data_IF_856781318150
#
_entry.id   IF_856781318150
#
_cell.length_a   1.000
_cell.length_b   1.000
_cell.length_c   1.000
_cell.angle_alpha   90.00
_cell.angle_beta   90.00
_cell.angle_gamma   90.00
#
_symmetry.space_group_name_H-M   'P 1'
#
loop_
_entity.id
_entity.type
_entity.pdbx_description
1 polymer ?
#
# COMPACT_ATOMS: atom_id res chain seq x y z
N UNK A 1 16.27 7.81 6.64
CA UNK A 1 15.45 8.75 7.37
C UNK A 1 14.85 7.72 8.34
N UNK A 2 14.39 8.99 9.32
CA UNK A 2 13.43 8.08 10.39
C UNK A 2 12.48 9.15 11.12
N UNK A 3 11.10 9.36 11.13
CA UNK A 3 10.18 9.98 11.42
C UNK A 3 9.00 9.69 12.10
N UNK A 4 8.86 9.74 12.87
CA UNK A 4 7.28 9.66 14.06
C UNK A 4 6.82 11.09 13.89
N UNK A 5 5.20 11.31 13.77
CA UNK A 5 4.47 12.49 13.81
C UNK A 5 3.80 12.61 14.83
N UNK A 6 4.22 11.59 15.91
CA UNK A 6 3.31 12.19 17.11
C UNK A 6 2.02 12.18 17.12
N UNK A 7 1.04 11.67 16.01
CA UNK A 7 -0.15 12.05 16.01
C UNK A 7 -0.83 11.51 17.27
N UNK A 8 -1.47 11.69 17.94
CA UNK A 8 -2.11 11.21 19.28
C UNK A 8 -3.27 10.32 18.53
N UNK A 9 -3.66 8.73 19.01
CA UNK A 9 -4.82 8.40 18.54
C UNK A 9 -6.35 9.02 18.87
N UNK A 10 -7.05 8.42 17.64
CA UNK A 10 -8.40 9.37 17.39
C UNK A 10 -8.41 10.66 16.53
N UNK A 11 -7.12 10.99 15.97
CA UNK A 11 -7.30 12.40 15.25
C UNK A 11 -6.94 11.90 13.64
N UNK A 12 -7.97 11.45 13.48
CA UNK A 12 -8.23 10.87 11.58
C UNK A 12 -7.72 11.75 10.76
N UNK A 13 -7.65 12.91 10.73
CA UNK A 13 -7.74 14.23 10.24
C UNK A 13 -6.80 14.73 9.47
N UNK A 14 -4.87 14.33 11.06
CA UNK A 14 -4.21 14.43 10.57
C UNK A 14 -3.15 13.20 10.06
N UNK A 15 -1.97 14.15 9.31
CA UNK A 15 -1.15 12.94 8.42
C UNK A 15 0.48 13.28 9.06
N UNK A 16 1.12 12.30 9.17
CA UNK A 16 2.52 12.75 9.16
C UNK A 16 3.27 12.15 7.62
N UNK A 17 4.23 12.18 7.30
CA UNK A 17 5.25 11.46 6.49
C UNK A 17 7.04 11.42 6.48
N UNK A 18 7.56 10.51 6.31
CA UNK A 18 8.54 10.44 5.71
C UNK A 18 9.25 11.50 4.66
N UNK A 19 8.49 11.23 3.52
CA UNK A 19 8.83 11.84 2.30
C UNK A 19 7.68 12.38 1.54
N UNK A 20 7.82 13.77 1.69
CA UNK A 20 5.98 14.46 1.14
C UNK A 20 6.31 15.29 0.03
N UNK A 21 5.65 15.30 -0.81
CA UNK A 21 5.62 16.45 -2.00
C UNK A 21 4.56 17.27 -2.22
N UNK A 22 4.77 18.50 -1.72
CA UNK A 22 3.19 19.20 -1.49
C UNK A 22 2.54 19.16 -2.53
N UNK A 23 1.42 19.93 -1.95
CA UNK A 23 0.14 20.29 -3.17
C UNK A 23 0.54 21.47 -4.06
N UNK A 24 0.24 21.64 -5.60
CA UNK A 24 0.79 22.30 -6.04
C UNK A 24 2.31 22.39 -6.68
N UNK A 25 3.48 21.22 -6.24
CA UNK A 25 4.69 20.76 -6.59
C UNK A 25 4.86 20.14 -7.99
N UNK A 26 5.34 20.82 -8.89
CA UNK A 26 5.57 19.66 -10.36
C UNK A 26 7.33 19.34 -10.02
N UNK A 27 7.53 18.08 -9.90
CA UNK A 27 8.73 17.41 -9.50
C UNK A 27 8.70 16.63 -10.81
N UNK A 28 10.26 16.49 -11.57
CA UNK A 28 10.71 15.82 -12.26
C UNK A 28 11.42 14.57 -11.80
N UNK A 29 11.90 14.36 -10.66
CA UNK A 29 12.42 13.56 -9.82
C UNK A 29 12.90 13.54 -8.27
N UNK A 30 12.42 12.27 -7.65
CA UNK A 30 12.24 12.39 -6.45
C UNK A 30 12.95 10.77 -6.24
N UNK A 31 14.27 10.92 -5.54
CA UNK A 31 15.06 10.01 -5.34
C UNK A 31 15.93 9.25 -3.99
N UNK A 32 15.13 8.19 -3.48
CA UNK A 32 15.22 7.92 -1.77
C UNK A 32 16.31 6.77 -2.04
N UNK A 33 17.50 7.32 -1.83
CA UNK A 33 18.80 6.03 -1.91
C UNK A 33 19.16 5.10 -0.82
N UNK A 34 18.24 5.70 0.31
CA UNK A 34 18.57 4.39 1.74
C UNK A 34 17.08 4.62 2.11
N UNK A 35 16.72 3.72 3.13
CA UNK A 35 15.55 3.21 4.24
C UNK A 35 15.67 5.01 4.11
N UNK A 36 13.53 4.62 4.27
CA UNK A 36 12.71 6.02 4.58
C UNK A 36 12.06 4.94 5.87
N UNK A 37 11.74 5.18 7.18
CA UNK A 37 10.86 4.28 8.36
C UNK A 37 10.35 5.56 8.74
N UNK A 38 9.15 4.97 8.91
CA UNK A 38 7.86 5.95 10.14
C UNK A 38 7.24 4.87 11.03
N UNK A 39 6.94 6.03 12.39
CA UNK A 39 6.99 5.16 13.69
C UNK A 39 5.54 5.30 13.69
N UNK A 40 4.58 6.77 13.76
CA UNK A 40 3.45 7.08 14.59
C UNK A 40 1.95 6.69 13.46
N UNK A 41 1.77 6.89 13.94
CA UNK A 41 -0.28 6.27 13.74
C UNK A 41 -0.78 7.50 12.57
N UNK A 42 -0.99 6.98 11.28
CA UNK A 42 -1.31 7.83 10.01
C UNK A 42 0.30 8.47 9.45
N UNK A 43 1.19 7.53 9.68
CA UNK A 43 2.40 8.40 9.27
C UNK A 43 2.32 7.87 7.51
N UNK A 44 2.60 8.11 6.72
CA UNK A 44 2.64 8.07 5.56
C UNK A 44 4.11 7.85 4.95
N UNK A 45 4.77 6.40 4.64
CA UNK A 45 6.24 7.03 4.32
C UNK A 45 6.86 7.63 3.48
N UNK A 46 5.95 7.54 1.78
CA UNK A 46 6.31 8.35 1.05
C UNK A 46 4.97 9.11 0.87
N UNK A 47 4.17 9.94 0.52
CA UNK A 47 3.26 10.57 0.33
C UNK A 47 2.96 11.40 -0.82
N UNK A 48 2.39 11.44 -1.93
CA UNK A 48 2.40 12.57 -2.44
C UNK A 48 1.24 13.55 -3.29
N UNK A 49 0.92 14.36 -3.27
CA UNK A 49 -0.11 15.69 -3.03
C UNK A 49 -0.03 16.19 -4.60
N UNK A 50 1.26 16.45 -4.74
CA UNK A 50 1.77 17.06 -6.82
C UNK A 50 2.04 16.02 -7.48
N UNK A 51 2.10 16.90 -8.44
CA UNK A 51 2.71 16.07 -9.71
C UNK A 51 4.26 15.48 -9.91
N UNK A 52 4.34 14.37 -10.14
CA UNK A 52 5.96 13.99 -10.39
C UNK A 52 6.00 13.15 -11.61
N UNK A 53 7.16 12.85 -12.31
CA UNK A 53 7.38 12.64 -13.07
C UNK A 53 7.81 11.22 -13.23
N UNK A 54 9.34 11.10 -12.11
CA UNK A 54 9.40 10.06 -11.67
C UNK A 54 10.00 9.62 -9.80
N UNK A 55 9.43 8.68 -9.35
CA UNK A 55 9.73 8.77 -7.66
C UNK A 55 10.63 7.14 -7.59
N UNK A 56 11.77 7.62 -7.16
CA UNK A 56 12.11 6.22 -7.08
C UNK A 56 13.07 5.59 -5.58
N UNK A 57 12.43 4.73 -5.06
CA UNK A 57 12.93 4.49 -4.15
C UNK A 57 14.11 3.05 -4.35
N UNK A 58 15.40 3.07 -3.32
CA UNK A 58 15.74 2.22 -3.79
C UNK A 58 16.20 1.30 -3.15
N UNK A 59 16.40 1.68 -1.92
CA UNK A 59 15.46 0.88 -0.68
C UNK A 59 14.64 0.18 -0.13
N UNK A 60 14.59 -0.66 0.87
CA UNK A 60 13.13 -0.48 2.08
C UNK A 60 12.45 0.67 2.48
N UNK A 61 11.33 0.67 2.20
CA UNK A 61 10.15 1.43 2.67
C UNK A 61 9.40 0.63 4.14
N UNK A 62 9.30 1.88 5.15
CA UNK A 62 9.12 1.15 6.65
C UNK A 62 7.99 1.54 7.32
N UNK A 63 6.73 1.29 7.53
CA UNK A 63 5.82 1.91 8.68
C UNK A 63 5.51 0.71 9.96
N UNK A 64 5.54 1.67 11.17
CA UNK A 64 5.56 0.79 12.10
C UNK A 64 3.88 2.15 12.76
N UNK A 65 3.04 1.85 13.49
CA UNK A 65 2.43 2.64 13.79
C UNK A 65 0.67 1.91 12.56
N UNK A 66 -0.68 2.29 13.33
CA UNK A 66 -1.76 2.06 13.15
C UNK A 66 -2.38 2.92 11.89
N UNK A 67 -2.66 2.25 10.79
CA UNK A 67 -3.56 2.89 9.68
C UNK A 67 -1.57 3.80 8.73
N UNK A 68 -0.68 3.19 9.13
CA UNK A 68 0.33 3.79 8.21
C UNK A 68 0.80 3.20 6.96
N UNK A 69 1.28 4.12 5.91
CA UNK A 69 1.18 3.30 4.64
C UNK A 69 2.38 3.87 4.09
N UNK A 70 2.83 2.50 3.43
CA UNK A 70 4.49 2.67 2.72
C UNK A 70 4.34 4.28 1.90
N UNK A 71 3.53 4.02 0.52
CA UNK A 71 3.54 4.66 -0.54
C UNK A 71 1.63 4.99 -0.20
N UNK A 72 1.72 6.53 -0.56
CA UNK A 72 0.28 6.99 -0.87
C UNK A 72 0.44 8.08 -1.72
N UNK A 73 -0.49 7.96 -2.52
CA UNK A 73 -1.21 9.05 -3.91
C UNK A 73 -2.34 9.79 -3.25
N UNK A 74 -2.26 11.06 -3.63
CA UNK A 74 -3.43 12.24 -3.97
C UNK A 74 -3.20 13.03 -4.91
N UNK A 75 -1.80 13.18 -5.45
CA UNK A 75 -1.56 13.47 -6.74
C UNK A 75 -1.40 12.89 -8.11
N UNK A 76 -0.70 13.18 -8.73
CA UNK A 76 -0.22 12.33 -10.39
C UNK A 76 1.28 11.77 -10.18
N UNK A 77 1.24 10.47 -10.29
CA UNK A 77 2.81 9.66 -10.67
C UNK A 77 2.81 9.21 -12.24
N UNK A 78 4.01 9.45 -12.87
CA UNK A 78 3.83 8.64 -14.07
C UNK A 78 4.49 7.66 -13.66
N UNK A 79 5.87 7.49 -13.34
CA UNK A 79 6.53 6.28 -12.54
C UNK A 79 6.93 6.70 -11.21
N UNK A 80 6.65 5.32 -10.42
CA UNK A 80 7.03 4.85 -9.20
C UNK A 80 7.61 3.51 -9.56
N UNK A 81 8.52 3.41 -8.55
CA UNK A 81 9.80 2.45 -8.55
C UNK A 81 10.03 2.33 -7.22
N UNK A 82 9.70 1.14 -6.55
CA UNK A 82 10.56 0.96 -5.36
C UNK A 82 10.90 -0.38 -5.62
N UNK A 83 12.34 -0.55 -5.28
CA UNK A 83 13.73 -2.01 -5.47
C UNK A 83 13.25 -2.62 -4.25
N UNK A 84 12.92 -2.08 -3.57
CA UNK A 84 13.10 -3.19 -2.69
C UNK A 84 12.16 -3.40 -1.42
N UNK A 85 11.69 -3.88 -0.48
CA UNK A 85 10.70 -4.40 0.34
C UNK A 85 10.11 -3.04 0.55
N UNK A 86 8.32 -3.00 0.22
CA UNK A 86 7.83 -2.16 1.13
C UNK A 86 6.72 -3.14 2.54
N UNK A 87 7.30 -2.89 3.47
CA UNK A 87 6.87 -3.29 4.50
C UNK A 87 6.18 -2.79 6.08
N UNK A 88 5.05 -2.95 6.11
CA UNK A 88 3.85 -2.02 7.24
C UNK A 88 3.60 -2.74 8.37
N UNK A 89 3.45 -2.61 9.51
CA UNK A 89 3.24 -2.84 10.73
C UNK A 89 2.35 -1.89 11.51
N UNK A 90 1.37 -2.23 11.01
CA UNK A 90 -0.16 -1.44 12.43
C UNK A 90 -1.23 -2.01 12.09
N UNK A 91 -2.33 -2.25 12.66
CA UNK A 91 -3.75 -2.34 12.00
C UNK A 91 -3.76 -1.35 11.20
N UNK A 92 -4.89 -1.95 10.18
CA UNK A 92 -5.13 -0.76 9.30
C UNK A 92 -3.89 -0.42 8.23
N UNK A 93 -2.90 -0.91 8.53
CA UNK A 93 -2.16 -0.13 7.31
C UNK A 93 -1.85 -0.55 5.99
N UNK A 94 -1.53 0.06 5.27
CA UNK A 94 -1.38 0.08 3.58
C UNK A 94 0.18 -0.34 3.06
N UNK A 95 0.44 -1.37 2.09
CA UNK A 95 1.75 -1.69 1.61
C UNK A 95 1.69 -0.11 0.34
N UNK A 96 0.80 -0.02 -0.90
CA UNK A 96 0.60 0.98 -1.71
C UNK A 96 -0.26 1.44 -1.82
N UNK A 97 -0.94 2.66 -1.99
CA UNK A 97 -2.57 3.34 -2.13
C UNK A 97 -2.99 4.13 -2.75
N UNK A 98 -3.65 4.48 -3.88
CA UNK A 98 -4.35 5.66 -4.61
C UNK A 98 -5.49 5.94 -4.02
N UNK A 99 -5.37 7.18 -3.54
CA UNK A 99 -7.00 7.63 -3.05
C UNK A 99 -7.52 8.57 -3.67
N UNK A 100 -6.80 9.75 -4.44
CA UNK A 100 -6.91 10.15 -5.64
C UNK A 100 -6.18 10.78 -6.54
N UNK A 101 -6.40 11.62 -7.70
CA UNK A 101 -5.85 11.29 -8.79
C UNK A 101 -5.24 10.36 -9.78
N UNK A 102 -3.89 10.04 -10.00
CA UNK A 102 -3.59 8.97 -11.06
C UNK A 102 -2.13 8.45 -10.97
N UNK A 103 -1.83 7.14 -10.89
CA UNK A 103 -0.28 6.47 -11.38
C UNK A 103 -0.30 5.83 -12.50
N UNK A 104 0.52 6.32 -13.26
CA UNK A 104 0.54 5.70 -14.55
C UNK A 104 1.07 4.21 -14.66
N UNK A 105 2.13 4.57 -13.99
CA UNK A 105 3.11 3.21 -13.87
C UNK A 105 4.02 2.95 -11.96
N UNK A 106 3.36 1.55 -11.80
CA UNK A 106 3.69 1.69 -10.45
C UNK A 106 4.85 0.30 -10.37
N UNK A 107 5.90 -0.20 -9.95
CA UNK A 107 6.50 -1.08 -10.01
C UNK A 107 7.28 -1.14 -8.40
N UNK A 108 7.15 -2.59 -8.06
CA UNK A 108 7.51 -3.06 -6.77
C UNK A 108 8.21 -4.29 -6.90
N UNK A 109 9.16 -4.31 -5.70
CA UNK A 109 10.04 -5.75 -5.73
C UNK A 109 9.10 -6.69 -5.14
N UNK A 110 8.84 -6.31 -3.53
CA UNK A 110 7.71 -6.78 -2.73
C UNK A 110 7.04 -6.19 -2.04
N UNK A 111 6.11 -6.41 -1.27
CA UNK A 111 4.85 -5.83 -0.80
C UNK A 111 4.36 -6.44 0.25
N UNK A 112 4.52 -6.13 1.62
CA UNK A 112 4.31 -7.33 3.01
C UNK A 112 3.44 -5.83 4.12
N UNK A 113 2.35 -6.29 4.01
CA UNK A 113 1.21 -6.20 5.37
C UNK A 113 1.19 -6.62 6.30
N UNK A 114 1.23 -6.16 7.70
CA UNK A 114 1.26 -6.95 8.92
C UNK A 114 -0.30 -5.88 9.55
N UNK A 115 -1.14 -6.75 9.92
CA UNK A 115 -1.91 -6.05 11.14
C UNK A 115 -3.62 -6.43 10.50
N UNK A 116 -4.84 -6.49 11.72
CA UNK A 116 -5.77 -6.55 11.19
C UNK A 116 -6.32 -5.63 10.11
N UNK A 117 -7.06 -5.21 9.04
CA UNK A 117 -7.72 -4.37 7.98
C UNK A 117 -6.54 -4.27 7.21
N UNK A 118 -5.20 -4.88 7.52
CA UNK A 118 -3.94 -4.32 6.46
C UNK A 118 -4.50 -4.47 4.88
N UNK A 119 -3.67 -3.67 4.27
CA UNK A 119 -4.09 -3.75 2.59
C UNK A 119 -3.24 -3.55 2.10
N UNK A 120 -2.39 -5.03 1.25
CA UNK A 120 -1.22 -4.73 0.79
C UNK A 120 -1.06 -3.81 -0.29
N UNK A 121 -2.06 -3.62 -1.60
CA UNK A 121 -2.16 -2.95 -2.14
C UNK A 121 -3.90 -2.22 -2.53
N UNK A 122 -4.36 -0.98 -2.55
CA UNK A 122 -5.46 -0.23 -2.05
C UNK A 122 -5.48 0.52 -3.23
N UNK A 123 -6.31 0.11 -4.35
CA UNK A 123 -6.70 1.44 -5.26
C UNK A 123 -8.22 1.75 -5.38
N UNK A 124 -8.23 3.31 -5.45
CA UNK A 124 -9.73 3.60 -5.64
C UNK A 124 -9.95 5.07 -6.61
N UNK A 125 -8.86 4.97 -7.65
CA UNK A 125 -8.59 5.85 -8.63
C UNK A 125 -8.06 5.05 -9.74
N UNK A 126 -7.91 5.63 -10.84
CA UNK A 126 -7.30 5.10 -12.39
C UNK A 126 -5.69 5.01 -11.64
N UNK A 127 -5.25 3.69 -12.35
CA UNK A 127 -4.14 3.29 -12.46
C UNK A 127 -3.79 2.66 -13.40
N UNK A 128 -2.58 3.28 -14.49
CA UNK A 128 -1.99 2.31 -15.36
C UNK A 128 -1.58 0.77 -15.02
N UNK A 129 -0.81 0.67 -14.63
CA UNK A 129 0.22 -0.50 -14.73
C UNK A 129 0.58 -0.49 -13.31
N UNK A 130 0.82 -1.80 -12.79
CA UNK A 130 0.72 -1.81 -11.20
C UNK A 130 1.85 -3.44 -11.70
N UNK A 131 2.80 -3.23 -11.30
CA UNK A 131 3.99 -4.56 -11.12
C UNK A 131 4.76 -5.04 -10.06
N UNK A 132 4.41 -6.44 -9.28
CA UNK A 132 5.10 -6.89 -8.32
C UNK A 132 5.92 -8.09 -8.65
N UNK A 133 7.01 -7.79 -8.18
CA UNK A 133 8.11 -8.81 -8.67
C UNK A 133 7.78 -10.42 -8.02
N UNK A 134 8.07 -9.89 -6.75
CA UNK A 134 8.42 -11.42 -5.51
C UNK A 134 7.21 -10.77 -4.69
N UNK A 135 5.88 -11.01 -5.27
CA UNK A 135 4.13 -11.10 -4.96
C UNK A 135 3.86 -9.95 -3.82
N UNK A 136 2.45 -10.15 -3.32
CA UNK A 136 2.17 -9.38 -2.46
C UNK A 136 1.55 -10.31 -1.23
N UNK A 137 2.17 -9.91 0.25
CA UNK A 137 1.72 -10.75 1.20
C UNK A 137 1.11 -10.24 2.25
N UNK A 138 -0.14 -10.60 2.74
CA UNK A 138 -0.67 -9.68 3.81
C UNK A 138 -1.01 -10.99 5.28
N UNK A 139 -0.42 -10.22 6.54
CA UNK A 139 -0.91 -10.87 7.61
C UNK A 139 -1.83 -9.95 8.46
N UNK A 140 -2.96 -10.91 9.29
CA UNK A 140 -3.68 -9.80 9.70
C UNK A 140 -5.67 -10.81 9.64
N UNK A 141 -6.41 -10.26 10.42
CA UNK A 141 -7.89 -10.87 9.82
C UNK A 141 -8.62 -9.77 10.14
N UNK A 142 -9.48 -9.73 9.76
CA UNK A 142 -10.43 -8.45 9.70
C UNK A 142 -10.88 -7.42 10.87
N UNK A 143 -9.87 -6.60 10.73
CA UNK A 143 -9.97 -4.73 11.74
C UNK A 143 -10.47 -3.85 11.58
N UNK A 144 -10.55 -2.76 11.93
CA UNK A 144 -10.71 -1.51 11.95
C UNK A 144 -9.56 -0.50 11.13
N UNK A 145 -10.17 0.30 9.99
CA UNK A 145 -9.04 0.46 9.32
C UNK A 145 -9.57 2.05 8.77
N UNK A 146 -8.83 2.89 8.88
CA UNK A 146 -8.71 4.34 8.58
C UNK A 146 -8.44 4.41 6.82
N UNK A 147 -10.06 4.80 6.40
CA UNK A 147 -10.37 5.02 5.00
C UNK A 147 -10.54 6.66 5.04
N UNK A 148 -9.54 7.59 3.99
CA UNK A 148 -9.78 8.81 4.30
C UNK A 148 -10.74 9.50 5.34
N UNK A 149 -10.56 9.42 6.47
CA UNK A 149 -10.29 10.14 7.80
C UNK A 149 -12.06 8.81 8.41
N UNK A 150 -12.34 8.32 7.87
CA UNK A 150 -13.53 7.43 8.23
C UNK A 150 -12.83 6.02 8.74
N UNK A 151 -13.57 5.27 9.85
CA UNK A 151 -12.90 4.52 10.56
C UNK A 151 -14.01 3.07 9.66
N UNK A 152 -13.68 2.03 9.16
CA UNK A 152 -14.26 1.05 8.48
C UNK A 152 -13.61 -0.08 8.90
N UNK A 153 -14.42 -1.09 9.26
CA UNK A 153 -13.93 -2.69 9.69
C UNK A 153 -13.77 -3.64 8.12
N UNK A 154 -11.98 -3.37 7.97
CA UNK A 154 -11.66 -4.31 6.74
C UNK A 154 -10.97 -5.94 6.80
N UNK A 155 -11.42 -6.83 5.97
CA UNK A 155 -10.09 -8.09 5.74
C UNK A 155 -8.47 -7.50 5.29
N UNK A 156 -8.06 -8.32 5.97
CA UNK A 156 -7.00 -7.90 5.66
C UNK A 156 -6.22 -8.33 4.29
N UNK A 157 -6.50 -8.02 3.34
CA UNK A 157 -6.08 -8.56 1.94
C UNK A 157 -4.89 -8.04 1.32
N UNK A 158 -4.37 -8.88 0.33
CA UNK A 158 -3.34 -8.53 -0.58
C UNK A 158 -3.37 -7.80 -1.74
N UNK A 159 -4.50 -7.80 -2.59
CA UNK A 159 -4.76 -6.77 -3.97
C UNK A 159 -6.57 -5.82 -3.80
N UNK A 160 -6.50 -4.78 -2.97
CA UNK A 160 -8.20 -4.61 -3.01
C UNK A 160 -8.41 -3.56 -4.45
N UNK A 161 -9.23 -3.51 -4.55
CA UNK A 161 -9.79 -2.92 -5.91
C UNK A 161 -11.24 -2.59 -5.58
N UNK A 162 -10.95 -1.01 -5.03
CA UNK A 162 -12.59 -0.66 -4.47
C UNK A 162 -13.49 0.03 -5.62
N UNK A 163 -14.27 0.10 -5.42
CA UNK A 163 -15.57 0.91 -6.42
C UNK A 163 -14.94 2.70 -6.88
N UNK A 164 -14.79 2.33 -8.31
CA UNK A 164 -14.08 3.70 -9.00
C UNK A 164 -12.49 3.49 -9.12
N UNK A 165 -12.23 2.48 -8.50
CA UNK A 165 -10.44 2.17 -9.07
C UNK A 165 -10.61 1.10 -10.10
N UNK A 166 -9.47 1.55 -11.20
CA UNK A 166 -9.48 1.00 -12.25
C UNK A 166 -8.03 0.53 -12.49
N UNK A 167 -7.82 -0.46 -12.72
CA UNK A 167 -6.21 -0.93 -13.31
C UNK A 167 -6.62 -1.68 -14.49
N UNK A 168 -5.36 -0.94 -15.25
CA UNK A 168 -5.16 -0.99 -17.05
C UNK A 168 -4.44 -2.60 -16.69
N UNK A 169 -3.70 -2.71 -16.20
CA UNK A 169 -2.87 -4.07 -16.01
C UNK A 169 -2.10 -4.15 -14.31
N UNK A 170 -2.14 -4.99 -14.02
CA UNK A 170 -1.77 -6.00 -12.82
C UNK A 170 -0.94 -6.83 -13.17
N UNK A 171 0.23 -6.89 -13.00
CA UNK A 171 1.21 -7.97 -12.97
C UNK A 171 1.76 -8.27 -12.09
N UNK A 172 1.80 -9.09 -11.18
CA UNK A 172 2.25 -10.42 -9.94
C UNK A 172 2.97 -11.45 -10.46
N UNK A 173 4.46 -11.42 -9.92
CA UNK A 173 4.80 -12.34 -9.86
C UNK A 173 5.21 -12.80 -8.37
N UNK A 174 4.92 -14.06 -8.01
CA UNK A 174 5.15 -14.57 -6.84
C UNK A 174 4.50 -13.96 -5.64
N UNK A 175 2.67 -14.80 -6.55
CA UNK A 175 1.18 -14.54 -6.06
C UNK A 175 1.08 -13.73 -5.20
N UNK A 176 -0.41 -13.84 -4.95
CA UNK A 176 -0.54 -13.04 -3.94
C UNK A 176 -1.64 -13.71 -2.97
N UNK A 177 -0.96 -13.53 -1.15
CA UNK A 177 -1.08 -14.46 0.30
C UNK A 177 -1.31 -13.85 1.01
N UNK A 178 -2.62 -13.91 1.69
CA UNK A 178 -3.20 -13.72 2.94
C UNK A 178 -2.96 -15.01 3.37
N UNK A 179 -2.81 -14.76 5.16
CA UNK A 179 -2.69 -15.91 6.13
C UNK A 179 -3.81 -15.83 6.91
N UNK A 180 -4.60 -14.78 6.89
CA UNK A 180 -5.93 -14.79 7.45
C UNK A 180 -7.03 -15.60 7.53
N UNK A 181 -7.17 -16.32 8.61
CA UNK A 181 -8.84 -17.00 8.43
C UNK A 181 -9.82 -16.18 7.63
N UNK A 182 -10.28 -17.24 6.56
CA UNK A 182 -11.09 -16.26 5.47
C UNK A 182 -10.98 -15.04 5.00
N UNK A 183 -10.11 -14.95 4.70
CA UNK A 183 -9.49 -13.87 4.43
C UNK A 183 -9.35 -13.95 2.82
N UNK A 184 -9.76 -13.36 1.50
CA UNK A 184 -9.37 -13.35 0.63
C UNK A 184 -8.52 -13.07 -0.10
N UNK A 185 -7.09 -13.24 -0.91
CA UNK A 185 -6.38 -12.52 -1.00
C UNK A 185 -6.17 -11.41 -2.12
N UNK A 186 -7.51 -11.39 -2.79
CA UNK A 186 -7.90 -10.43 -3.92
C UNK A 186 -9.53 -10.35 -3.82
N UNK A 187 -9.66 -8.77 -3.58
CA UNK A 187 -11.48 -8.23 -3.57
C UNK A 187 -10.90 -7.30 -4.65
N UNK A 188 -12.24 -7.48 -5.86
CA UNK A 188 -12.50 -6.50 -6.53
C UNK A 188 -13.89 -6.16 -6.60
N UNK A 189 -13.78 -4.85 -6.60
CA UNK A 189 -15.44 -3.81 -6.27
C UNK A 189 -14.73 -2.89 -7.32
N UNK A 190 -13.90 -2.44 -8.12
CA UNK A 190 -13.95 -1.41 -9.09
C UNK A 190 -13.62 -2.78 -10.83
N UNK A 191 -12.45 -2.38 -11.45
CA UNK A 191 -11.94 -2.93 -12.56
C UNK A 191 -10.48 -3.71 -12.56
N UNK A 192 -10.18 -4.36 -13.14
CA UNK A 192 -9.12 -4.98 -13.68
C UNK A 192 -9.35 -5.02 -14.92
N UNK A 193 -8.51 -4.60 -16.43
CA UNK A 193 -8.45 -4.58 -17.70
C UNK A 193 -7.58 -6.01 -18.01
N UNK A 194 -6.68 -6.03 -17.30
CA UNK A 194 -5.46 -7.28 -17.49
C UNK A 194 -4.98 -7.84 -16.00
N UNK A 195 -5.22 -9.05 -15.63
CA UNK A 195 -4.73 -9.23 -14.51
C UNK A 195 -3.62 -10.28 -14.77
N UNK A 196 -2.52 -10.73 -14.39
CA UNK A 196 -1.82 -11.87 -14.50
C UNK A 196 -1.03 -11.91 -12.86
N UNK A 197 -1.17 -13.42 -12.71
CA UNK A 197 -0.80 -13.24 -11.06
C UNK A 197 0.14 -14.99 -11.33
N UNK A 198 1.44 -15.26 -11.50
CA UNK A 198 2.12 -15.90 -11.37
C UNK A 198 2.60 -15.90 -10.05
N UNK A 199 2.17 -17.69 -9.73
CA UNK A 199 2.19 -18.22 -8.53
C UNK A 199 0.56 -18.64 -7.78
N UNK A 200 -0.27 -17.70 -7.92
CA UNK A 200 -1.25 -18.17 -7.64
C UNK A 200 -1.94 -17.04 -6.49
N UNK A 201 -2.96 -17.05 -5.94
CA UNK A 201 -4.01 -16.99 -5.04
C UNK A 201 -4.12 -17.82 -3.95
N UNK A 202 -3.26 -17.63 -2.61
CA UNK A 202 -3.04 -18.61 -1.88
C UNK A 202 -3.54 -17.47 -0.33
N UNK A 203 -5.01 -18.70 0.25
CA UNK A 203 -5.11 -18.20 1.45
C UNK A 203 -4.66 -19.42 2.74
N UNK A 204 -3.17 -18.81 3.07
CA UNK A 204 -2.22 -19.43 3.97
C UNK A 204 -3.08 -19.89 5.34
N UNK A 205 -4.51 -19.63 5.84
CA UNK A 205 -5.31 -20.21 6.94
C UNK A 205 -5.36 -21.54 7.01
N UNK A 206 -4.91 -22.08 8.31
CA UNK A 206 -4.38 -22.84 8.71
C UNK A 206 -3.23 -24.33 8.76
N UNK A 207 -2.16 -24.09 9.38
CA UNK A 207 -1.46 -24.92 9.38
C UNK A 207 -0.43 -24.89 10.76
N UNK A 208 -1.48 -25.55 11.82
CA UNK A 208 -0.69 -26.25 12.94
C UNK A 208 -1.76 -26.42 13.93
N UNK A 209 -2.97 -27.51 13.80
CA UNK A 209 -3.77 -27.98 14.97
C UNK A 209 -2.42 -29.14 15.67
N UNK A 210 -1.83 -28.49 16.67
CA UNK A 210 -1.22 -29.84 17.54
C UNK A 210 -2.01 -30.74 18.11
N UNK A 211 -2.23 -32.09 17.65
CA UNK A 211 -2.71 -33.07 18.55
C UNK A 211 -2.23 -32.97 19.72
#
# INVERSE_FOLDING_TARGET
MFSDGGIAPGTPDRISGGVFVVHGAFVDRVCNRGQVTTYGANDMVLDNWGTVDHWTAEDKITSHGPSGIGFVNFGAVNRLAVKAAIETFGQGARGFNVYTGTVHHAEFERVLTHGDGAVGIQISQPVGQIKVRRGIETYGGTGDSLVKGVVLRLPATALSIKPGGVARRVEVAGGLVTHGADIEPLEVRGRIEALLVEGGFATAGEGLGTI
#
